data_IF_283341224258
#
_entry.id   IF_283341224258
#
_cell.length_a   1.000
_cell.length_b   1.000
_cell.length_c   1.000
_cell.angle_alpha   90.00
_cell.angle_beta   90.00
_cell.angle_gamma   90.00
#
_symmetry.space_group_name_H-M   'P 1'
#
loop_
_entity.id
_entity.type
_entity.pdbx_description
1 polymer ?
#
# COMPACT_ATOMS: atom_id res chain seq x y z
N UNK A 1 61.24 -27.40 -39.70
CA UNK A 1 60.64 -27.17 -38.27
C UNK A 1 59.88 -26.06 -37.49
N UNK A 2 59.01 -25.60 -38.12
CA UNK A 2 58.76 -24.34 -37.36
C UNK A 2 57.41 -24.22 -37.79
N UNK A 3 56.31 -24.79 -38.11
CA UNK A 3 54.97 -23.84 -38.10
C UNK A 3 53.71 -24.57 -36.94
N UNK A 4 54.45 -25.19 -36.20
CA UNK A 4 53.13 -26.27 -35.55
C UNK A 4 52.85 -25.37 -34.00
N UNK A 5 54.12 -24.47 -33.58
CA UNK A 5 54.02 -23.51 -32.58
C UNK A 5 53.40 -22.45 -32.47
N UNK A 6 52.84 -21.63 -33.75
CA UNK A 6 52.09 -20.39 -34.23
C UNK A 6 50.78 -20.69 -33.51
N UNK A 7 49.89 -21.72 -34.38
CA UNK A 7 48.49 -21.99 -33.93
C UNK A 7 48.32 -22.65 -32.40
N UNK A 8 49.22 -22.50 -31.88
CA UNK A 8 48.55 -22.95 -30.05
C UNK A 8 48.17 -21.67 -29.65
N UNK A 9 49.27 -20.75 -29.89
CA UNK A 9 49.39 -19.56 -29.05
C UNK A 9 48.09 -18.38 -29.60
N UNK A 10 47.68 -18.68 -31.01
CA UNK A 10 46.58 -17.94 -31.43
C UNK A 10 45.00 -18.64 -30.75
N UNK A 11 45.14 -19.93 -30.40
CA UNK A 11 43.89 -20.42 -29.88
C UNK A 11 43.87 -20.28 -28.41
N UNK A 12 44.53 -19.99 -27.97
CA UNK A 12 44.84 -19.60 -26.07
C UNK A 12 44.15 -17.98 -26.26
N UNK A 13 44.68 -17.11 -27.14
CA UNK A 13 44.43 -15.78 -26.66
C UNK A 13 42.57 -15.78 -27.26
N UNK A 14 42.20 -16.60 -28.13
CA UNK A 14 40.61 -16.31 -28.51
C UNK A 14 39.31 -16.93 -27.71
N UNK A 15 40.78 -17.69 -26.86
CA UNK A 15 39.53 -18.34 -25.49
C UNK A 15 39.42 -17.75 -24.31
N UNK A 16 40.46 -17.10 -24.32
CA UNK A 16 40.63 -16.11 -23.51
C UNK A 16 39.79 -14.79 -23.60
N UNK A 17 39.67 -14.45 -24.41
CA UNK A 17 38.88 -13.23 -24.81
C UNK A 17 37.10 -13.61 -25.05
N UNK A 18 37.16 -14.62 -25.23
CA UNK A 18 35.62 -15.61 -25.38
C UNK A 18 35.35 -15.37 -24.05
N UNK A 19 36.10 -15.79 -22.96
CA UNK A 19 35.78 -16.02 -21.55
C UNK A 19 35.63 -14.53 -20.47
N UNK A 20 36.46 -13.57 -21.29
CA UNK A 20 36.52 -12.00 -20.80
C UNK A 20 35.48 -11.55 -21.55
N UNK A 21 34.60 -11.46 -22.47
CA UNK A 21 33.35 -11.37 -22.89
C UNK A 21 32.09 -11.94 -21.80
N UNK A 22 31.95 -13.14 -21.55
CA UNK A 22 31.48 -14.07 -20.93
C UNK A 22 30.99 -13.30 -19.76
N UNK A 23 32.29 -13.27 -19.16
CA UNK A 23 31.93 -12.49 -17.85
C UNK A 23 31.22 -11.23 -17.64
N UNK A 24 32.19 -10.32 -18.84
CA UNK A 24 30.92 -8.98 -18.68
C UNK A 24 29.37 -8.99 -19.21
N UNK A 25 28.95 -10.18 -19.73
CA UNK A 25 27.69 -10.05 -19.88
C UNK A 25 26.79 -10.53 -18.70
N UNK A 26 27.55 -11.12 -18.30
CA UNK A 26 26.90 -11.74 -16.96
C UNK A 26 26.86 -10.61 -15.69
N UNK A 27 28.12 -9.72 -15.47
CA UNK A 27 28.07 -8.71 -14.56
C UNK A 27 26.80 -7.41 -15.08
N UNK A 28 26.73 -7.55 -16.44
CA UNK A 28 25.50 -6.59 -16.39
C UNK A 28 24.03 -7.19 -16.16
N UNK A 29 24.11 -8.50 -16.62
CA UNK A 29 22.91 -8.93 -16.31
C UNK A 29 22.43 -8.84 -14.84
N UNK A 30 23.31 -8.47 -13.89
CA UNK A 30 23.03 -8.84 -12.22
C UNK A 30 22.85 -7.27 -12.12
N UNK A 31 23.43 -6.36 -12.92
CA UNK A 31 22.95 -5.08 -12.60
C UNK A 31 21.88 -4.70 -12.72
N UNK A 32 21.21 -5.35 -13.45
CA UNK A 32 19.29 -4.87 -13.86
C UNK A 32 18.66 -5.91 -13.10
N UNK A 33 18.65 -5.89 -12.02
CA UNK A 33 17.47 -6.03 -10.89
C UNK A 33 17.12 -4.74 -10.15
N UNK A 34 16.47 -3.83 -11.45
CA UNK A 34 15.76 -2.81 -10.67
C UNK A 34 14.80 -3.37 -9.60
N UNK A 35 14.80 -3.01 -8.81
CA UNK A 35 13.90 -2.77 -7.83
C UNK A 35 12.52 -2.40 -8.40
N UNK A 36 11.77 -3.35 -8.97
CA UNK A 36 9.95 -3.19 -9.11
C UNK A 36 9.22 -3.31 -7.60
N UNK A 37 10.38 -2.93 -6.98
CA UNK A 37 8.91 -2.72 -5.65
C UNK A 37 9.00 -1.68 -5.20
N UNK A 38 7.98 -1.11 -5.68
CA UNK A 38 7.35 0.21 -4.89
C UNK A 38 6.47 0.96 -6.01
N UNK A 39 6.02 0.65 -7.44
CA UNK A 39 4.75 1.31 -7.24
C UNK A 39 3.92 0.91 -6.22
N UNK A 40 3.86 1.66 -5.12
CA UNK A 40 2.86 1.95 -4.34
C UNK A 40 1.51 2.74 -5.15
N UNK A 41 0.96 1.43 -5.75
CA UNK A 41 -0.34 1.85 -6.37
C UNK A 41 -0.82 2.96 -5.88
N UNK A 42 -0.89 3.99 -7.12
CA UNK A 42 -1.77 5.66 -6.11
C UNK A 42 -2.72 5.14 -5.35
N UNK A 43 -2.51 5.75 -4.21
CA UNK A 43 -3.63 5.18 -2.95
C UNK A 43 -5.10 5.96 -3.60
N UNK A 44 -5.92 5.44 -3.58
CA UNK A 44 -7.39 6.76 -3.86
C UNK A 44 -7.39 7.38 -2.97
N UNK A 45 -7.49 8.19 -4.01
CA UNK A 45 -7.45 9.99 -3.28
C UNK A 45 -9.16 10.75 -3.12
N UNK A 46 -9.85 8.96 -2.76
CA UNK A 46 -11.20 9.29 -1.85
C UNK A 46 -11.70 9.16 -0.67
N UNK A 47 -10.76 9.35 -0.16
CA UNK A 47 -11.13 10.04 1.25
C UNK A 47 -11.03 10.95 2.10
N UNK A 48 -12.51 10.85 2.85
CA UNK A 48 -12.93 12.17 2.93
C UNK A 48 -13.15 12.55 4.95
N UNK A 49 -12.69 13.54 4.84
CA UNK A 49 -13.24 14.40 6.32
C UNK A 49 -11.96 13.30 7.50
N UNK A 50 -11.02 12.98 7.58
CA UNK A 50 -10.51 11.93 8.25
C UNK A 50 -10.21 13.12 10.23
N UNK A 51 -10.30 11.88 10.66
CA UNK A 51 -9.99 12.41 12.48
C UNK A 51 -9.27 11.14 12.94
N UNK A 52 -8.32 11.98 13.98
CA UNK A 52 -7.63 11.53 14.67
C UNK A 52 -8.10 10.74 16.31
N UNK A 53 -7.69 9.59 16.85
CA UNK A 53 -7.81 9.72 17.93
C UNK A 53 -5.97 9.14 18.62
N UNK A 54 -5.83 8.82 19.93
CA UNK A 54 -4.24 8.47 20.42
C UNK A 54 -3.74 7.18 19.31
N UNK A 55 -4.55 6.37 18.61
CA UNK A 55 -3.84 4.88 18.25
C UNK A 55 -4.60 4.83 16.73
N UNK A 56 -5.69 5.18 16.17
CA UNK A 56 -6.02 5.27 15.22
C UNK A 56 -6.52 6.59 14.30
N UNK A 57 -6.81 6.18 13.41
CA UNK A 57 -7.49 7.06 12.21
C UNK A 57 -8.88 6.34 11.89
N UNK A 58 -9.46 7.46 11.93
CA UNK A 58 -10.97 7.28 10.88
C UNK A 58 -11.31 8.38 9.89
N UNK A 59 -11.77 7.66 8.71
CA UNK A 59 -12.12 8.51 7.64
C UNK A 59 -13.02 7.91 7.01
N UNK A 60 -13.92 8.18 6.25
CA UNK A 60 -15.77 8.28 5.12
C UNK A 60 -14.59 7.68 4.00
N UNK A 61 -14.79 6.46 3.71
CA UNK A 61 -14.70 5.83 2.25
C UNK A 61 -16.14 5.07 1.63
N UNK A 62 -16.21 5.04 0.63
CA UNK A 62 -17.12 4.12 -0.02
C UNK A 62 -18.56 3.88 0.90
N UNK A 63 -19.03 5.32 1.25
CA UNK A 63 -20.19 5.18 1.72
C UNK A 63 -20.51 4.82 3.26
N UNK A 64 -18.76 4.32 3.47
CA UNK A 64 -18.60 3.98 5.30
C UNK A 64 -17.60 4.39 5.70
N UNK A 65 -17.32 4.09 6.98
CA UNK A 65 -16.66 4.62 8.20
C UNK A 65 -15.66 3.41 7.76
N UNK A 66 -14.03 4.00 8.10
CA UNK A 66 -12.90 3.29 8.33
C UNK A 66 -12.42 3.57 8.97
N UNK A 67 -11.44 1.81 9.50
CA UNK A 67 -10.45 2.92 10.72
C UNK A 67 -9.08 2.34 10.61
N UNK A 68 -8.39 2.73 10.78
CA UNK A 68 -6.40 1.98 10.48
C UNK A 68 -5.51 2.90 11.80
N UNK A 69 -4.89 1.93 12.12
CA UNK A 69 -3.95 2.14 12.85
C UNK A 69 -2.88 3.39 12.39
N UNK A 70 -2.54 4.30 13.46
CA UNK A 70 -1.70 5.31 13.17
C UNK A 70 -0.63 4.64 12.77
N UNK A 71 0.27 3.76 12.97
CA UNK A 71 1.38 2.91 12.88
C UNK A 71 1.37 2.49 11.20
N UNK A 72 0.20 2.98 10.72
CA UNK A 72 -0.53 2.25 9.51
C UNK A 72 -0.86 0.68 9.22
N UNK A 73 -0.92 -0.09 8.53
CA UNK A 73 -1.91 -0.94 8.38
C UNK A 73 -2.89 -1.29 7.34
N UNK A 74 -3.75 -2.28 7.60
CA UNK A 74 -4.87 -2.62 6.55
C UNK A 74 -5.90 -1.55 7.28
N UNK A 75 -6.54 -1.35 6.65
CA UNK A 75 -7.55 -0.37 7.24
C UNK A 75 -9.24 -0.80 7.11
N UNK A 76 -9.41 -1.46 8.31
CA UNK A 76 -10.85 -2.23 8.89
C UNK A 76 -12.20 -0.60 8.46
N UNK A 77 -13.40 -1.80 7.97
CA UNK A 77 -14.52 -1.01 8.31
C UNK A 77 -15.63 -1.05 9.11
N UNK A 78 -15.99 -0.40 9.47
CA UNK A 78 -16.71 -0.04 11.10
C UNK A 78 -17.56 0.36 10.84
N UNK A 79 -18.43 0.48 9.40
CA UNK A 79 -19.90 0.69 9.08
C UNK A 79 -20.21 -0.25 8.34
N UNK A 80 -21.57 -0.77 8.13
CA UNK A 80 -22.16 -1.04 6.91
C UNK A 80 -23.68 -0.80 6.98
N UNK A 81 -23.44 0.69 6.15
CA UNK A 81 -24.33 1.50 6.32
C UNK A 81 -24.76 1.90 4.56
N UNK A 82 -26.19 1.32 4.79
CA UNK A 82 -27.23 1.43 3.16
C UNK A 82 -27.12 2.79 2.37
N UNK A 83 -26.76 3.50 3.02
CA UNK A 83 -26.71 5.32 3.14
C UNK A 83 -25.61 6.02 3.13
N UNK A 84 -25.35 7.26 2.45
CA UNK A 84 -24.02 7.70 2.54
C UNK A 84 -23.50 7.81 3.81
N UNK A 85 -22.09 8.00 4.56
CA UNK A 85 -21.68 8.39 5.92
C UNK A 85 -20.46 9.44 6.00
N UNK A 86 -20.30 10.17 6.48
CA UNK A 86 -19.30 11.27 6.34
C UNK A 86 -19.37 11.67 7.65
N UNK A 87 -18.13 12.84 7.91
CA UNK A 87 -17.54 13.23 8.97
C UNK A 87 -17.59 12.80 10.21
N UNK A 88 -16.64 11.74 10.33
CA UNK A 88 -16.44 10.83 11.38
C UNK A 88 -15.78 11.76 12.86
N UNK A 89 -15.92 11.93 13.62
CA UNK A 89 -15.29 12.61 15.02
C UNK A 89 -15.17 11.33 15.88
N UNK A 90 -14.06 11.05 16.16
CA UNK A 90 -13.33 10.40 17.46
C UNK A 90 -14.11 10.76 19.18
N UNK A 91 -14.61 10.20 20.02
CA UNK A 91 -14.52 10.89 21.22
C UNK A 91 -13.18 11.08 21.83
N UNK A 92 -13.07 11.62 22.98
CA UNK A 92 -11.93 12.01 23.28
C UNK A 92 -10.54 11.06 24.18
N UNK A 93 -11.94 9.87 24.05
CA UNK A 93 -11.25 8.42 25.08
C UNK A 93 -11.02 7.61 23.82
N UNK A 94 -11.24 7.75 22.37
CA UNK A 94 -10.80 6.95 21.23
C UNK A 94 -11.73 5.74 21.15
N UNK A 95 -12.38 6.12 22.02
CA UNK A 95 -13.45 4.68 22.07
C UNK A 95 -14.81 4.41 20.90
N UNK A 96 -15.04 5.66 21.10
CA UNK A 96 -16.84 5.65 20.32
C UNK A 96 -16.12 6.89 18.85
N UNK A 97 -16.61 6.54 17.72
CA UNK A 97 -17.03 7.75 16.48
C UNK A 97 -18.08 7.98 16.32
N UNK A 98 -18.26 8.93 16.61
CA UNK A 98 -19.99 9.74 16.11
C UNK A 98 -19.46 10.20 14.60
N UNK A 99 -20.65 9.53 14.10
CA UNK A 99 -20.80 10.49 12.12
C UNK A 99 -21.86 10.91 12.00
N UNK A 100 -22.09 11.45 10.55
CA UNK A 100 -23.46 11.85 10.00
C UNK A 100 -23.83 10.45 9.32
N UNK A 101 -25.39 10.34 9.26
CA UNK A 101 -25.45 9.32 8.22
C UNK A 101 -26.57 9.10 7.37
N UNK A 102 -26.55 8.73 6.32
CA UNK A 102 -28.06 8.83 5.39
C UNK A 102 -29.18 7.90 5.92
N UNK A 103 -30.12 8.03 6.10
CA UNK A 103 -31.11 6.31 6.30
C UNK A 103 -32.08 7.22 5.93
N UNK A 104 -33.07 6.32 4.64
CA UNK A 104 -34.29 6.72 4.31
C UNK A 104 -34.64 8.71 3.66
N UNK A 105 -33.53 8.57 3.43
CA UNK A 105 -33.65 10.23 2.96
C UNK A 105 -33.16 11.20 4.04
N UNK A 106 -32.82 10.97 5.58
CA UNK A 106 -32.93 12.07 6.39
C UNK A 106 -31.48 11.50 7.12
N UNK A 107 -30.76 12.93 7.21
CA UNK A 107 -29.28 12.94 7.70
C UNK A 107 -29.41 13.47 9.28
N UNK A 108 -28.80 12.08 10.20
CA UNK A 108 -29.02 11.95 11.49
C UNK A 108 -27.62 11.65 11.73
N UNK A 109 -27.48 11.84 12.98
CA UNK A 109 -26.20 11.61 13.81
C UNK A 109 -26.46 10.07 14.27
N UNK A 110 -25.15 9.66 14.03
CA UNK A 110 -25.06 7.95 14.55
C UNK A 110 -23.38 7.95 15.27
N UNK A 111 -23.29 7.11 16.44
CA UNK A 111 -22.46 6.72 17.44
C UNK A 111 -21.89 5.03 17.34
N UNK A 112 -20.59 4.97 16.57
CA UNK A 112 -20.43 3.33 16.79
C UNK A 112 -19.21 3.22 17.26
N UNK A 113 -18.92 1.81 17.98
CA UNK A 113 -18.10 1.81 18.72
C UNK A 113 -16.49 2.20 17.63
N UNK A 114 -15.47 2.50 17.97
CA UNK A 114 -14.21 2.30 17.42
C UNK A 114 -13.16 0.84 16.66
N UNK A 115 -13.96 -0.32 17.91
CA UNK A 115 -13.78 -1.61 17.22
C UNK A 115 -14.85 -2.13 16.36
N UNK A 116 -15.86 -1.28 15.83
CA UNK A 116 -17.18 -1.57 15.27
C UNK A 116 -17.80 -1.66 16.09
N UNK A 117 -19.28 -2.46 15.31
CA UNK A 117 -20.83 -2.76 16.45
C UNK A 117 -21.82 -2.31 15.22
N UNK A 118 -23.33 -2.21 15.87
CA UNK A 118 -24.26 -1.99 15.38
C UNK A 118 -24.14 -0.09 15.63
N UNK A 119 -24.30 0.53 14.88
CA UNK A 119 -24.23 2.24 15.03
C UNK A 119 -25.51 2.56 15.86
N UNK A 120 -25.72 3.74 16.69
CA UNK A 120 -26.63 3.56 17.24
C UNK A 120 -26.97 5.50 17.15
N UNK A 121 -28.39 5.20 16.53
CA UNK A 121 -28.87 6.68 16.30
C UNK A 121 -29.29 8.04 17.40
N UNK A 122 -28.54 8.98 17.07
CA UNK A 122 -28.99 9.71 18.43
C UNK A 122 -29.71 10.80 18.18
N UNK A 123 -29.90 11.22 16.98
CA UNK A 123 -31.13 12.32 16.56
C UNK A 123 -32.39 11.76 15.56
#
# INVERSE_FOLDING_TARGET
MSRVTQWTVVRRSLVSLRLLLCAGIIWIAAGLSTNLAAQATGGTRMLRTPTVSSTQIAFAYAQNIWVVPRSGGTARRVTSFQGQTMNPQFSPDGRWIAFSGEYAGNQDVYVVAAEGGEPKRLT
#
